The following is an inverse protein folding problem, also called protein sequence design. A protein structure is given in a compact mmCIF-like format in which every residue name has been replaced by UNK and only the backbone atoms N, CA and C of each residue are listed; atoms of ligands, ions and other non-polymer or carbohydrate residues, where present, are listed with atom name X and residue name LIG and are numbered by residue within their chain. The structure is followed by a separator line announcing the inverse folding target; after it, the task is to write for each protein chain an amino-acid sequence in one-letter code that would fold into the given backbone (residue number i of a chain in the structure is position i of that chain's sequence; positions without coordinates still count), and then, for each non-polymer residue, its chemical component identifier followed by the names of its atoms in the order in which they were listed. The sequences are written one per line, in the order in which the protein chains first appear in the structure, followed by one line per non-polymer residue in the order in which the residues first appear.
data_IF_590764975719
#
_entry.id   IF_590764975719
#
_cell.length_a   1.000
_cell.length_b   1.000
_cell.length_c   1.000
_cell.angle_alpha   90.00
_cell.angle_beta   90.00
_cell.angle_gamma   90.00
#
_symmetry.space_group_name_H-M   'P 1'
#
loop_
_entity.id
_entity.type
_entity.pdbx_description
1 polymer ?
#
# COMPACT_ATOMS: atom_id res chain seq x y z
N UNK A 1 -6.38 39.03 2.45
CA UNK A 1 -6.81 37.64 1.92
C UNK A 1 -6.42 37.16 1.48
N UNK A 2 -6.20 35.99 1.49
CA UNK A 2 -5.07 34.97 0.75
C UNK A 2 -4.21 34.37 1.93
N UNK A 3 -4.84 33.04 2.74
CA UNK A 3 -3.78 32.39 3.43
C UNK A 3 -4.69 30.45 2.98
N UNK A 4 -4.82 30.86 1.93
CA UNK A 4 -5.65 29.89 1.81
C UNK A 4 -4.67 29.19 0.27
N UNK A 5 -3.86 28.30 0.45
CA UNK A 5 -3.13 27.45 -0.32
C UNK A 5 -2.22 26.60 0.41
N UNK A 6 -2.21 26.22 1.49
CA UNK A 6 -2.04 24.91 2.22
C UNK A 6 -2.85 23.95 1.70
N UNK A 7 -1.99 22.65 0.91
CA UNK A 7 -3.08 21.42 1.37
C UNK A 7 -3.31 21.51 2.48
N UNK A 8 -4.58 20.68 3.28
CA UNK A 8 -4.54 20.69 4.43
C UNK A 8 -4.84 18.90 4.11
N UNK A 9 -3.82 18.51 4.53
CA UNK A 9 -3.68 16.87 5.12
C UNK A 9 -4.04 16.51 6.33
N UNK A 10 -5.51 16.24 6.47
CA UNK A 10 -5.53 15.22 8.17
C UNK A 10 -4.68 14.18 7.98
N UNK A 11 -3.45 14.86 9.08
CA UNK A 11 -2.22 13.80 9.38
C UNK A 11 -3.19 12.72 10.39
N UNK A 12 -4.31 12.35 10.63
CA UNK A 12 -4.70 11.42 11.20
C UNK A 12 -5.57 10.50 10.00
N UNK A 13 -5.85 11.00 9.05
CA UNK A 13 -6.85 10.49 8.27
C UNK A 13 -5.53 9.71 7.05
N UNK A 14 -4.48 10.41 6.76
CA UNK A 14 -3.58 9.78 6.55
C UNK A 14 -2.66 9.06 6.89
N UNK A 15 -2.57 8.74 8.31
CA UNK A 15 -2.07 7.36 8.55
C UNK A 15 -2.90 6.19 8.99
N UNK A 16 -3.90 6.06 9.08
CA UNK A 16 -5.01 5.81 8.73
C UNK A 16 -5.01 4.91 7.32
N UNK A 17 -5.30 5.12 6.61
CA UNK A 17 -5.63 5.12 4.67
C UNK A 17 -3.93 4.45 4.64
N UNK A 18 -2.78 4.97 5.19
CA UNK A 18 -1.52 3.92 4.61
C UNK A 18 -1.49 3.03 5.52
N UNK A 19 -2.15 2.86 6.71
CA UNK A 19 -2.46 1.07 7.39
C UNK A 19 -3.17 0.39 7.14
N UNK A 20 -4.43 1.43 6.48
CA UNK A 20 -5.72 0.47 5.95
C UNK A 20 -4.92 -0.36 4.25
N UNK A 21 -4.71 0.61 3.64
CA UNK A 21 -4.10 -0.27 2.33
C UNK A 21 -2.89 -1.27 2.60
N UNK A 22 -2.16 -1.13 3.61
CA UNK A 22 -1.22 -2.48 4.19
C UNK A 22 -2.04 -3.54 4.33
N UNK A 23 -2.58 -3.33 5.51
CA UNK A 23 -3.89 -4.01 5.84
C UNK A 23 -4.50 -5.09 4.88
N UNK A 24 -4.85 -4.21 4.04
CA UNK A 24 -6.28 -4.96 2.79
C UNK A 24 -4.63 -5.51 1.76
N UNK A 25 -3.59 -5.86 1.41
CA UNK A 25 -2.83 -5.42 0.53
C UNK A 25 -2.50 -7.28 1.30
N UNK A 26 -1.89 -7.40 2.68
CA UNK A 26 -1.76 -8.57 3.40
C UNK A 26 -2.75 -9.64 3.82
N UNK A 27 -4.42 -8.71 3.32
CA UNK A 27 -5.36 -9.97 3.35
C UNK A 27 -5.32 -10.43 2.22
N UNK A 28 -5.29 -9.48 1.02
CA UNK A 28 -5.50 -9.75 -0.67
C UNK A 28 -4.18 -11.23 -0.44
N UNK A 29 -3.39 -10.93 -0.12
CA UNK A 29 -2.26 -11.62 -0.10
C UNK A 29 -2.47 -13.24 0.49
N UNK A 30 -3.36 -13.08 1.80
CA UNK A 30 -3.80 -14.67 2.80
C UNK A 30 -4.76 -15.01 1.70
N UNK A 31 -5.64 -14.71 1.25
CA UNK A 31 -6.77 -15.01 0.56
C UNK A 31 -5.76 -15.70 -0.67
N UNK A 32 -4.88 -15.27 -1.43
CA UNK A 32 -4.67 -16.08 -2.57
C UNK A 32 -3.70 -16.97 -2.33
N UNK A 33 -3.40 -17.18 -1.16
CA UNK A 33 -2.48 -18.29 -0.59
C UNK A 33 -3.40 -19.40 -0.44
N UNK A 34 -4.43 -19.70 0.00
CA UNK A 34 -5.42 -20.00 0.45
C UNK A 34 -6.11 -20.45 -0.80
N UNK A 35 -6.61 -19.47 -1.83
CA UNK A 35 -7.32 -20.07 -3.43
C UNK A 35 -6.25 -20.96 -3.86
N UNK A 36 -4.92 -20.86 -3.66
CA UNK A 36 -4.15 -21.56 -4.11
C UNK A 36 -3.76 -22.72 -3.76
N UNK A 37 -3.81 -23.01 -2.12
CA UNK A 37 -3.98 -24.93 -1.67
C UNK A 37 -5.26 -25.36 -2.09
N UNK A 38 -6.53 -24.43 -2.61
CA UNK A 38 -7.86 -24.87 -2.88
C UNK A 38 -7.64 -25.46 -4.38
N UNK A 39 -6.99 -24.42 -5.22
CA UNK A 39 -6.76 -24.49 -6.37
C UNK A 39 -5.81 -25.98 -6.92
N UNK A 40 -4.58 -26.23 -5.56
CA UNK A 40 -3.61 -27.09 -6.19
C UNK A 40 -4.26 -28.45 -6.24
N UNK A 41 -5.20 -28.81 -5.20
CA UNK A 41 -6.39 -30.06 -5.53
C UNK A 41 -6.74 -30.25 -6.23
N UNK A 42 -7.79 -28.91 -7.17
CA UNK A 42 -8.46 -29.09 -8.45
C UNK A 42 -7.38 -29.14 -9.67
N UNK A 43 -6.69 -28.47 -9.37
CA UNK A 43 -5.31 -28.57 -10.71
C UNK A 43 -4.53 -30.12 -10.84
N UNK A 44 -4.05 -30.28 -9.53
CA UNK A 44 -3.63 -31.80 -9.10
C UNK A 44 -4.89 -32.94 -10.33
N UNK A 45 -5.68 -32.63 -10.11
CA UNK A 45 -7.08 -33.60 -11.09
C UNK A 45 -6.88 -33.62 -13.02
N UNK A 46 -6.25 -32.25 -12.91
CA UNK A 46 -6.28 -31.92 -14.52
C UNK A 46 -5.28 -32.43 -15.67
N UNK A 47 -5.69 -33.07 -16.61
CA UNK A 47 -4.31 -33.94 -17.26
C UNK A 47 -4.19 -32.89 -18.32
N UNK A 48 -3.19 -33.20 -18.87
CA UNK A 48 -2.73 -32.38 -20.26
C UNK A 48 -2.01 -31.06 -20.35
N UNK A 49 -2.68 -30.10 -21.03
CA UNK A 49 -2.47 -29.14 -21.87
C UNK A 49 -2.43 -28.17 -20.90
N UNK A 50 -4.00 -28.16 -19.91
CA UNK A 50 -4.36 -26.90 -19.11
C UNK A 50 -4.09 -26.83 -18.02
N UNK A 51 -3.45 -28.12 -17.50
CA UNK A 51 -2.07 -28.25 -15.90
C UNK A 51 -1.09 -27.67 -16.40
N UNK A 52 -0.60 -27.91 -17.68
CA UNK A 52 0.85 -27.27 -17.91
C UNK A 52 0.71 -25.89 -18.27
N UNK A 53 -0.81 -25.13 -18.78
CA UNK A 53 -0.58 -24.03 -18.90
C UNK A 53 -0.77 -23.34 -17.05
N UNK A 54 -1.37 -23.66 -16.83
CA UNK A 54 -2.04 -23.20 -15.29
C UNK A 54 -0.76 -22.85 -14.54
N UNK A 55 0.39 -24.25 -14.25
CA UNK A 55 1.10 -23.92 -13.58
C UNK A 55 2.45 -23.95 -14.03
N UNK A 56 2.61 -23.70 -15.27
CA UNK A 56 3.84 -22.78 -16.24
C UNK A 56 3.72 -21.30 -16.67
N UNK A 57 2.81 -20.99 -16.35
CA UNK A 57 2.17 -19.29 -17.01
C UNK A 57 1.49 -19.23 -15.78
N UNK A 58 -0.02 -19.17 -15.90
CA UNK A 58 -0.78 -18.81 -14.83
C UNK A 58 -0.52 -18.22 -13.68
N UNK A 59 -0.27 -19.44 -13.35
CA UNK A 59 0.27 -19.60 -11.40
C UNK A 59 1.47 -18.49 -11.25
N UNK A 60 2.10 -18.59 -12.18
CA UNK A 60 3.53 -17.53 -11.43
C UNK A 60 3.36 -16.12 -12.00
N UNK A 61 2.68 -16.33 -13.33
CA UNK A 61 2.03 -14.52 -13.79
C UNK A 61 1.66 -13.80 -12.47
N UNK A 62 0.45 -14.80 -12.05
CA UNK A 62 -0.66 -14.34 -11.23
C UNK A 62 0.33 -13.95 -9.82
N UNK A 63 0.92 -14.33 -9.32
CA UNK A 63 2.04 -14.61 -8.00
C UNK A 63 3.35 -13.15 -8.03
N UNK A 64 3.68 -13.07 -9.49
CA UNK A 64 4.06 -11.86 -9.81
C UNK A 64 3.41 -10.79 -9.49
N UNK A 65 2.31 -10.53 -9.85
CA UNK A 65 1.37 -9.61 -9.67
C UNK A 65 0.79 -9.11 -8.79
N UNK A 66 0.45 -10.02 -7.67
CA UNK A 66 0.19 -9.66 -6.35
C UNK A 66 1.38 -8.92 -5.25
N UNK A 67 2.68 -9.74 -5.94
CA UNK A 67 3.97 -9.25 -5.78
C UNK A 67 4.08 -7.89 -5.51
N UNK A 68 4.28 -8.01 -7.00
CA UNK A 68 4.61 -6.23 -7.57
C UNK A 68 3.22 -5.23 -6.93
N UNK A 69 2.13 -5.41 -6.70
CA UNK A 69 1.02 -4.74 -5.79
C UNK A 69 1.15 -4.46 -4.61
N UNK A 70 1.87 -5.84 -3.45
CA UNK A 70 2.19 -5.57 -2.40
C UNK A 70 3.38 -4.64 -2.39
N UNK A 71 4.75 -4.55 -3.46
CA UNK A 71 5.68 -3.62 -3.50
C UNK A 71 5.25 -2.04 -3.62
N UNK A 72 4.27 -2.12 -4.53
CA UNK A 72 3.46 -0.80 -5.27
C UNK A 72 2.95 -0.17 -3.88
N UNK A 73 2.27 -0.66 -3.17
CA UNK A 73 1.10 -0.38 -1.48
C UNK A 73 2.09 0.05 -0.63
N UNK A 74 3.35 -0.87 -0.17
CA UNK A 74 4.12 -0.69 0.54
C UNK A 74 5.00 0.61 0.39
N UNK A 75 5.30 1.07 -1.08
CA UNK A 75 6.03 2.17 -1.35
C UNK A 75 5.65 3.48 -1.01
N UNK A 76 4.27 3.51 -1.49
CA UNK A 76 2.92 4.50 -1.43
C UNK A 76 2.79 4.93 -0.08
N UNK A 77 2.38 3.89 0.43
CA UNK A 77 2.65 4.13 2.30
C UNK A 77 3.68 4.91 2.54
N UNK A 78 4.91 4.20 2.90
CA UNK A 78 6.13 4.97 3.12
C UNK A 78 6.26 6.69 2.63
N UNK A 79 5.60 6.99 1.19
CA UNK A 79 5.95 8.04 0.90
C UNK A 79 4.62 8.78 1.57
N UNK A 80 3.55 8.90 1.62
CA UNK A 80 2.48 9.00 2.58
C UNK A 80 2.98 8.98 3.71
N UNK A 81 3.63 8.31 4.74
CA UNK A 81 4.34 8.92 5.49
C UNK A 81 5.42 9.85 5.47
N UNK A 82 5.95 9.83 4.87
CA UNK A 82 7.28 10.76 4.31
C UNK A 82 6.99 12.15 4.30
N UNK A 83 5.68 12.57 3.33
CA UNK A 83 4.87 13.95 3.42
C UNK A 83 4.01 14.12 4.15
N UNK A 84 3.79 12.84 5.12
CA UNK A 84 2.95 13.66 6.57
C UNK A 84 4.01 13.94 7.70
N UNK A 85 5.31 13.54 7.71
CA UNK A 85 6.36 13.88 8.63
C UNK A 85 7.30 15.15 7.97
N UNK A 86 7.38 15.13 6.89
CA UNK A 86 8.07 16.56 6.16
C UNK A 86 6.88 17.57 6.71
N UNK A 87 5.55 17.73 6.60
CA UNK A 87 5.33 18.66 6.46
C UNK A 87 4.48 19.06 8.46
N UNK A 88 4.72 17.76 9.08
CA UNK A 88 4.67 17.97 10.20
C UNK A 88 6.10 18.81 11.29
N UNK A 89 7.12 18.96 10.45
CA UNK A 89 7.83 19.47 10.59
C UNK A 89 7.96 20.82 10.10
N UNK A 90 8.14 21.21 8.97
CA UNK A 90 7.67 22.39 8.50
C UNK A 90 6.91 23.50 9.30
N UNK A 91 5.45 22.96 9.75
CA UNK A 91 4.29 23.62 10.47
C UNK A 91 5.05 23.73 12.24
N UNK A 92 5.63 22.97 12.47
CA UNK A 92 6.51 23.00 14.18
C UNK A 92 7.49 23.90 13.84
N UNK A 93 8.27 24.27 12.67
CA UNK A 93 8.80 25.04 12.45
C UNK A 93 8.47 26.71 12.18
N UNK A 94 7.49 26.51 11.18
CA UNK A 94 7.16 27.57 11.02
C UNK A 94 5.98 28.23 12.46
N UNK A 95 5.34 27.44 13.69
CA UNK A 95 5.02 27.83 14.33
C UNK A 95 6.13 28.34 15.63
N UNK A 96 7.43 27.54 15.84
CA UNK A 96 8.46 28.80 16.48
C UNK A 96 8.66 29.87 16.10
N UNK A 97 9.12 30.38 14.92
CA UNK A 97 9.26 31.27 14.37
C UNK A 97 8.41 32.12 14.37
N UNK A 98 6.91 32.16 14.70
CA UNK A 98 5.88 32.60 14.51
C UNK A 98 5.84 33.30 16.11
N UNK A 99 6.05 32.71 17.08
CA UNK A 99 6.50 32.61 18.50
C UNK A 99 7.68 33.31 19.00
N UNK A 100 8.12 33.34 18.15
CA UNK A 100 9.46 34.14 18.00
C UNK A 100 9.56 35.11 17.57
N UNK A 101 8.86 35.57 16.67
CA UNK A 101 8.17 37.13 16.57
C UNK A 101 7.36 38.09 17.25
N UNK A 102 6.60 37.24 18.10
CA UNK A 102 5.96 37.47 19.06
C UNK A 102 6.26 38.45 20.34
N UNK A 103 7.88 38.55 19.96
CA UNK A 103 8.23 39.74 21.11
C UNK A 103 9.08 40.63 20.62
#
# INVERSE_FOLDING_TARGET
MSAEDGIYIDHGQSLTFSQEMLDQTQRISGILSDLQGELATIVGSWLGPDRDIYTNKVQPTWNAEVASLSTILSSHAQTLDGISDNYKQTVYRNSQGFEEIKF
#
